data_IF_687934395412
#
_entry.id   IF_687934395412
#
_cell.length_a   1.000
_cell.length_b   1.000
_cell.length_c   1.000
_cell.angle_alpha   90.00
_cell.angle_beta   90.00
_cell.angle_gamma   90.00
#
_symmetry.space_group_name_H-M   'P 1'
#
loop_
_entity.id
_entity.type
_entity.pdbx_description
1 polymer ?
#
# COMPACT_ATOMS: atom_id res chain seq x y z
N UNK A 1 14.19 -2.46 22.01
CA UNK A 1 14.31 -2.52 20.64
C UNK A 1 13.37 -2.85 20.21
N UNK A 2 12.34 -2.94 19.64
CA UNK A 2 10.83 -3.60 18.93
C UNK A 2 11.21 -3.47 17.29
N UNK A 3 11.56 -4.82 16.94
CA UNK A 3 11.66 -5.05 15.62
C UNK A 3 10.73 -4.16 15.08
N UNK A 4 10.72 -3.11 14.04
CA UNK A 4 9.10 -2.75 13.06
C UNK A 4 9.15 -3.67 12.21
N UNK A 5 7.87 -4.14 11.84
CA UNK A 5 7.61 -5.46 10.69
C UNK A 5 7.15 -4.15 9.47
N UNK A 6 7.42 -2.90 9.72
CA UNK A 6 7.14 -2.31 8.66
C UNK A 6 8.58 -1.49 8.00
N UNK A 7 9.89 -1.81 8.43
CA UNK A 7 11.12 -1.15 7.85
C UNK A 7 10.82 -1.36 6.53
N UNK A 8 12.06 -0.08 6.08
CA UNK A 8 12.62 -0.29 4.57
C UNK A 8 12.69 -1.64 3.98
N UNK A 9 13.38 -2.29 4.74
CA UNK A 9 13.86 -3.63 3.95
C UNK A 9 12.93 -4.99 4.20
N UNK A 10 11.98 -4.97 4.73
CA UNK A 10 10.53 -5.82 4.85
C UNK A 10 9.59 -5.85 3.84
N UNK A 11 9.86 -7.06 2.82
CA UNK A 11 8.75 -7.45 2.00
C UNK A 11 7.87 -7.17 2.51
N UNK A 12 6.28 -7.11 1.57
CA UNK A 12 5.25 -7.39 1.53
C UNK A 12 4.71 -8.65 2.45
N UNK A 13 5.74 -10.00 1.98
CA UNK A 13 5.26 -11.37 2.52
C UNK A 13 6.08 -11.20 4.02
N UNK A 14 7.03 -10.41 4.50
CA UNK A 14 7.33 -10.66 5.66
C UNK A 14 6.25 -10.33 6.59
N UNK A 15 5.02 -9.81 6.72
CA UNK A 15 4.22 -8.89 7.60
C UNK A 15 3.20 -10.00 7.86
N UNK A 16 3.10 -10.52 8.82
CA UNK A 16 2.13 -11.41 9.70
C UNK A 16 0.34 -10.60 9.40
N UNK A 17 0.05 -11.46 7.99
CA UNK A 17 -1.59 -10.94 8.10
C UNK A 17 -2.36 -11.29 9.07
N UNK A 18 -2.92 -10.48 10.08
CA UNK A 18 -3.68 -10.86 11.05
C UNK A 18 -4.93 -11.48 10.63
N UNK A 19 -5.20 -13.14 11.14
CA UNK A 19 -6.05 -13.77 10.36
C UNK A 19 -7.61 -13.38 11.27
N UNK A 20 -7.73 -12.43 12.53
CA UNK A 20 -9.06 -12.06 12.48
C UNK A 20 -9.09 -10.54 12.11
N UNK A 21 -9.75 -9.64 12.24
CA UNK A 21 -9.90 -8.51 11.54
C UNK A 21 -9.18 -7.56 13.17
N UNK A 22 -8.19 -6.74 12.85
CA UNK A 22 -7.63 -5.69 14.46
C UNK A 22 -9.08 -4.87 14.66
N UNK A 23 -9.30 -4.40 16.41
CA UNK A 23 -9.71 -3.69 16.67
C UNK A 23 -9.45 -2.62 16.32
N UNK A 24 -10.42 -1.25 16.45
CA UNK A 24 -10.62 -0.09 15.46
C UNK A 24 -9.63 0.36 16.53
N UNK A 25 -9.56 0.21 18.22
CA UNK A 25 -8.27 0.72 18.95
C UNK A 25 -6.98 0.15 18.78
N UNK A 26 -6.75 -1.13 17.92
CA UNK A 26 -5.79 -0.99 17.60
C UNK A 26 -5.28 -0.78 16.31
N UNK A 27 -6.13 -0.68 15.02
CA UNK A 27 -6.00 -0.39 14.06
C UNK A 27 -5.28 1.57 14.09
N UNK A 28 -5.77 2.16 14.98
CA UNK A 28 -5.68 3.67 15.02
C UNK A 28 -4.03 3.81 15.64
N UNK A 29 -3.94 2.76 16.03
CA UNK A 29 -1.89 2.94 16.90
C UNK A 29 -1.04 2.40 15.44
N UNK A 30 -1.27 1.66 14.58
CA UNK A 30 -0.79 1.26 13.36
C UNK A 30 0.00 2.57 12.91
N UNK A 31 1.27 2.26 12.12
CA UNK A 31 2.07 3.12 11.03
C UNK A 31 0.83 3.71 9.81
N UNK A 32 0.67 4.44 9.59
CA UNK A 32 -0.11 4.91 8.24
C UNK A 32 1.09 5.23 7.03
N UNK A 33 0.85 4.59 5.15
CA UNK A 33 1.18 5.11 4.74
C UNK A 33 -0.10 5.63 3.94
N UNK A 34 0.50 6.97 2.91
CA UNK A 34 -0.06 7.23 1.61
C UNK A 34 0.11 6.97 0.62
N UNK A 35 -1.38 6.68 -0.03
CA UNK A 35 -0.84 6.07 -1.34
C UNK A 35 -2.06 7.30 -1.91
N UNK A 36 -1.33 7.36 -3.02
CA UNK A 36 -2.15 9.03 -3.61
C UNK A 36 -1.63 8.94 -5.26
N UNK A 37 -2.73 9.32 -6.00
CA UNK A 37 -2.14 9.35 -7.73
C UNK A 37 -2.24 8.07 -8.02
N UNK A 38 -3.10 7.25 -7.76
CA UNK A 38 -3.02 5.78 -8.43
C UNK A 38 -3.27 5.77 -9.69
N UNK A 39 -2.75 5.09 -10.62
CA UNK A 39 -2.97 5.25 -12.53
C UNK A 39 -2.67 3.92 -12.45
N UNK A 40 -3.66 3.22 -13.58
CA UNK A 40 -4.47 3.90 -14.30
C UNK A 40 -6.14 4.44 -14.12
N UNK A 41 -6.66 5.30 -13.96
CA UNK A 41 -7.54 5.54 -13.57
C UNK A 41 -8.38 6.29 -14.38
N UNK A 42 -9.84 6.28 -14.97
CA UNK A 42 -10.53 7.05 -16.21
C UNK A 42 -11.62 7.91 -14.88
N UNK A 43 -11.62 9.06 -15.37
CA UNK A 43 -12.74 9.88 -15.03
C UNK A 43 -12.83 9.95 -13.45
N UNK A 44 -11.75 9.74 -13.08
CA UNK A 44 -11.65 9.65 -11.19
C UNK A 44 -12.37 8.38 -10.74
N UNK A 45 -12.15 6.92 -11.49
CA UNK A 45 -12.92 5.78 -11.44
C UNK A 45 -14.27 5.86 -11.69
N UNK A 46 -14.66 6.28 -12.13
CA UNK A 46 -15.82 6.45 -12.97
C UNK A 46 -16.06 5.25 -13.67
N UNK A 47 -15.41 5.47 -14.86
CA UNK A 47 -15.20 4.25 -15.51
C UNK A 47 -13.65 2.94 -15.52
N UNK A 48 -13.73 2.01 -15.68
CA UNK A 48 -12.79 1.03 -15.61
C UNK A 48 -11.83 0.75 -16.62
N UNK A 49 -10.43 0.74 -16.20
CA UNK A 49 -9.45 0.46 -17.56
C UNK A 49 -9.13 -0.55 -17.90
N UNK A 50 -8.85 -0.44 -19.13
CA UNK A 50 -9.63 -2.02 -19.84
C UNK A 50 -8.35 -2.23 -20.40
N UNK A 51 -8.09 -3.43 -20.78
CA UNK A 51 -6.57 -4.16 -21.47
C UNK A 51 -7.23 -5.17 -22.45
N UNK A 52 -6.08 -5.82 -22.60
CA UNK A 52 -6.60 -7.18 -23.55
C UNK A 52 -5.77 -8.22 -23.26
N UNK A 53 -6.13 -9.54 -23.43
CA UNK A 53 -5.29 -10.75 -23.41
C UNK A 53 -4.10 -10.60 -23.71
N UNK A 54 -2.99 -10.87 -22.99
CA UNK A 54 -1.54 -10.84 -22.92
C UNK A 54 -0.74 -9.48 -22.83
N UNK A 55 -1.44 -8.60 -22.85
CA UNK A 55 -1.21 -7.27 -22.13
C UNK A 55 -0.93 -7.02 -21.50
N UNK A 56 0.48 -6.51 -20.42
CA UNK A 56 0.66 -6.48 -19.45
C UNK A 56 0.16 -4.97 -19.11
N UNK A 57 -0.38 -4.26 -17.94
CA UNK A 57 -1.15 -3.03 -17.34
C UNK A 57 -0.15 -2.65 -16.67
N UNK A 58 0.85 -1.46 -16.85
CA UNK A 58 1.67 -0.87 -15.78
C UNK A 58 0.71 0.15 -14.63
N UNK A 59 0.97 -0.35 -13.14
CA UNK A 59 0.15 0.63 -12.47
C UNK A 59 1.02 1.41 -11.72
N UNK A 60 0.94 2.60 -11.49
CA UNK A 60 1.66 3.35 -10.59
C UNK A 60 0.75 4.13 -9.42
N UNK A 61 1.39 4.69 -8.26
CA UNK A 61 0.75 5.04 -7.43
C UNK A 61 2.25 6.06 -6.93
N UNK A 62 1.74 7.73 -6.54
CA UNK A 62 2.81 7.93 -5.35
C UNK A 62 2.75 7.24 -4.15
N UNK A 63 3.77 6.57 -3.78
CA UNK A 63 3.55 6.44 -2.22
C UNK A 63 4.73 6.62 -1.35
N UNK A 64 4.39 7.61 -0.11
CA UNK A 64 5.21 7.91 1.15
C UNK A 64 4.74 8.09 2.72
N UNK A 65 5.41 7.93 3.19
CA UNK A 65 5.30 8.09 4.89
C UNK A 65 5.97 8.95 5.64
N UNK A 66 4.89 10.16 6.56
CA UNK A 66 5.83 10.56 7.49
C UNK A 66 6.91 10.30 7.74
N UNK A 67 8.27 11.20 8.64
CA UNK A 67 8.91 11.03 8.96
C UNK A 67 10.65 11.33 7.79
N UNK A 68 11.50 10.69 8.09
CA UNK A 68 12.75 10.78 7.05
C UNK A 68 13.13 9.20 6.82
N UNK A 69 12.75 8.25 7.59
CA UNK A 69 12.80 6.74 6.85
C UNK A 69 12.84 6.46 5.40
N UNK A 70 13.92 6.14 4.72
CA UNK A 70 13.64 5.47 2.91
C UNK A 70 12.35 4.42 3.34
N UNK A 71 11.62 4.65 2.01
CA UNK A 71 10.89 3.72 1.74
C UNK A 71 11.81 2.60 0.13
N UNK A 72 11.33 1.57 0.16
CA UNK A 72 11.28 0.53 -1.46
C UNK A 72 11.01 1.31 -2.09
#
# INVERSE_FOLDING_TARGET
>A
MSEQPYGPDSLATDVPHPTQPLSLTQALQLPRIVIEDTLPVIDGGLFAAKAIIGQPVTVTSKVYADGHDKMA
#
